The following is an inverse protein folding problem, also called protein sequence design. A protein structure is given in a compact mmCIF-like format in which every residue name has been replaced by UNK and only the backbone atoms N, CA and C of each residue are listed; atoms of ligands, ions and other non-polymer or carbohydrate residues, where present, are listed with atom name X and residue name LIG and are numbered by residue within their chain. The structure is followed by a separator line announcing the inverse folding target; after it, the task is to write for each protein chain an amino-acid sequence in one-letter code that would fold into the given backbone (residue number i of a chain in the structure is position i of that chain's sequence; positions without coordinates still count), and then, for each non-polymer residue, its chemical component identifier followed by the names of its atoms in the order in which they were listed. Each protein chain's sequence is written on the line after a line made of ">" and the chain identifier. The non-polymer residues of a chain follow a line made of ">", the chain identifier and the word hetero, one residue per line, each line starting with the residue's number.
data_IF_782801032445
#
_entry.id   IF_782801032445
#
_cell.length_a   1.000
_cell.length_b   1.000
_cell.length_c   1.000
_cell.angle_alpha   90.00
_cell.angle_beta   90.00
_cell.angle_gamma   90.00
#
_symmetry.space_group_name_H-M   'P 1'
#
loop_
_entity.id
_entity.type
_entity.pdbx_description
1 polymer ?
#
# COMPACT_ATOMS: atom_id res chain seq x y z
N UNK A 1 -6.12 -15.18 -7.12
CA UNK A 1 -4.79 -15.37 -6.45
C UNK A 1 -4.70 -13.79 -5.65
N UNK A 2 -5.09 -13.55 -4.14
CA UNK A 2 -4.67 -12.56 -3.54
C UNK A 2 -3.68 -11.78 -3.87
N UNK A 3 -3.67 -10.54 -4.18
CA UNK A 3 -2.03 -9.81 -4.31
C UNK A 3 -1.64 -9.18 -2.91
N UNK A 4 -1.21 -10.11 -1.90
CA UNK A 4 -1.12 -9.25 -0.49
C UNK A 4 -0.04 -8.13 -1.09
N UNK A 5 0.02 -7.30 -0.08
CA UNK A 5 1.12 -6.47 -0.54
C UNK A 5 2.53 -7.18 0.28
N UNK A 6 3.51 -6.33 0.20
CA UNK A 6 4.86 -6.92 0.54
C UNK A 6 5.48 -5.88 1.13
N UNK A 7 6.27 -6.07 2.19
CA UNK A 7 6.70 -4.73 2.69
C UNK A 7 8.28 -4.45 1.68
N UNK A 8 8.60 -2.97 1.63
CA UNK A 8 9.60 -2.72 0.72
C UNK A 8 9.32 -2.93 -0.69
N UNK A 9 8.12 -2.99 -0.82
CA UNK A 9 7.68 -2.77 -2.41
C UNK A 9 6.67 -1.92 -2.69
N UNK A 10 6.87 -1.20 -4.22
CA UNK A 10 6.09 -0.57 -4.51
C UNK A 10 5.36 -0.79 -5.46
N UNK A 11 4.12 -0.49 -5.42
CA UNK A 11 2.54 -0.15 -5.67
C UNK A 11 1.81 0.45 -6.40
N UNK A 12 1.42 0.57 -7.48
CA UNK A 12 0.64 1.84 -8.74
C UNK A 12 -0.91 1.05 -8.45
N UNK A 13 -2.02 2.05 -7.75
CA UNK A 13 -2.99 1.82 -8.21
C UNK A 13 -3.24 2.76 -9.56
N UNK A 14 -4.06 2.48 -10.45
CA UNK A 14 -4.90 3.38 -11.07
C UNK A 14 -6.26 3.38 -11.09
N UNK A 15 -7.13 4.35 -10.90
CA UNK A 15 -8.39 4.65 -10.90
C UNK A 15 -8.40 5.84 -12.19
N UNK A 16 -9.77 5.48 -13.04
CA UNK A 16 -9.83 6.25 -13.73
C UNK A 16 -9.61 7.86 -14.11
N UNK A 17 -9.40 8.46 -12.95
CA UNK A 17 -9.54 9.85 -12.35
C UNK A 17 -7.78 10.01 -11.70
N UNK A 18 -7.64 9.17 -11.05
CA UNK A 18 -6.04 9.41 -9.93
C UNK A 18 -5.03 8.18 -10.53
N UNK A 19 -4.03 8.53 -9.83
CA UNK A 19 -2.86 7.52 -9.89
C UNK A 19 -2.81 7.51 -8.18
N UNK A 20 -2.34 6.38 -7.81
CA UNK A 20 -1.41 6.64 -6.19
C UNK A 20 -0.63 5.60 -6.22
N UNK A 21 0.69 5.68 -5.99
CA UNK A 21 1.89 5.53 -5.50
C UNK A 21 2.25 5.04 -4.52
N UNK A 22 2.45 3.90 -3.43
CA UNK A 22 2.14 3.70 -3.00
C UNK A 22 3.75 2.47 -2.47
N UNK A 23 4.56 3.02 -1.56
CA UNK A 23 5.72 2.01 -1.13
C UNK A 23 4.93 1.44 0.08
N UNK A 24 4.89 0.09 -0.08
CA UNK A 24 4.51 -0.68 1.66
C UNK A 24 5.67 -0.39 2.33
N UNK A 25 5.58 0.24 3.56
CA UNK A 25 6.28 0.16 4.47
C UNK A 25 6.24 -0.30 5.45
N UNK A 26 5.28 -0.53 6.04
CA UNK A 26 5.13 -1.41 6.93
C UNK A 26 3.60 -2.84 6.55
N UNK A 27 3.46 -3.71 7.06
CA UNK A 27 2.87 -4.90 7.39
C UNK A 27 1.92 -5.26 8.53
N UNK A 28 1.20 -4.83 9.01
CA UNK A 28 0.85 -5.45 10.30
C UNK A 28 -0.10 -6.30 10.57
N UNK A 29 -0.13 -7.53 11.11
CA UNK A 29 -0.42 -8.66 10.91
C UNK A 29 -2.21 -8.82 11.33
N UNK A 30 -3.12 -9.53 11.00
CA UNK A 30 -4.66 -10.03 11.16
C UNK A 30 -4.31 -10.16 13.14
N UNK A 31 -3.67 -10.74 13.78
CA UNK A 31 -3.84 -10.40 14.98
C UNK A 31 -3.74 -9.47 16.00
N UNK A 32 -3.12 -8.48 15.19
CA UNK A 32 -3.16 -7.05 15.97
C UNK A 32 -4.26 -6.23 15.90
N UNK A 33 -4.70 -6.56 14.64
CA UNK A 33 -6.05 -5.98 13.62
C UNK A 33 -7.53 -6.10 14.09
N UNK A 34 -7.60 -7.94 14.16
CA UNK A 34 -8.99 -8.18 14.13
C UNK A 34 -9.09 -8.89 12.42
N UNK A 35 -10.64 -8.52 12.39
CA UNK A 35 -10.99 -9.32 11.12
C UNK A 35 -10.47 -8.23 10.16
N UNK A 36 -9.55 -7.91 9.84
CA UNK A 36 -9.23 -6.55 8.94
C UNK A 36 -7.60 -7.35 8.19
N UNK A 37 -7.70 -8.51 8.76
CA UNK A 37 -6.13 -9.89 7.95
C UNK A 37 -4.70 -8.93 8.32
N UNK A 38 -4.78 -7.69 7.75
CA UNK A 38 -3.64 -6.89 7.41
C UNK A 38 -3.69 -5.26 7.16
N UNK A 39 -2.89 -4.47 8.04
CA UNK A 39 -2.87 -3.10 7.01
C UNK A 39 -1.39 -2.90 6.46
N UNK A 40 -1.86 -1.89 5.55
CA UNK A 40 -0.38 -1.38 4.56
C UNK A 40 0.02 -0.02 5.44
N UNK A 41 0.83 0.16 5.80
CA UNK A 41 1.09 1.45 5.90
C UNK A 41 2.41 2.21 4.76
N UNK A 42 2.03 3.47 3.58
CA UNK A 42 3.01 3.43 2.88
C UNK A 42 3.14 5.00 2.65
N UNK A 43 3.70 5.35 1.32
CA UNK A 43 3.81 7.17 1.12
C UNK A 43 4.17 6.84 -0.12
N UNK A 44 3.95 7.95 -1.26
CA UNK A 44 3.78 8.47 -2.30
C UNK A 44 5.62 7.96 -2.30
N UNK A 45 6.15 7.26 -3.46
CA UNK A 45 7.90 7.16 -3.63
C UNK A 45 8.12 8.34 -4.10
N UNK A 46 7.73 9.61 -4.60
CA UNK A 46 8.23 10.64 -5.09
C UNK A 46 8.61 11.58 -3.37
N UNK A 47 7.93 11.13 -2.73
CA UNK A 47 8.31 11.62 -0.98
C UNK A 47 8.65 10.98 0.02
N UNK A 48 9.28 9.78 -0.39
CA UNK A 48 9.87 8.98 0.52
C UNK A 48 11.01 9.61 1.88
N UNK A 49 11.74 10.50 1.20
CA UNK A 49 12.67 11.40 2.23
C UNK A 49 11.76 12.74 2.85
N UNK A 50 11.15 12.84 2.37
CA UNK A 50 10.06 14.20 3.06
C UNK A 50 9.67 14.01 4.45
N UNK A 51 10.13 14.68 5.45
CA UNK A 51 9.18 14.35 6.95
C UNK A 51 8.39 14.51 7.23
N UNK A 52 7.44 15.53 5.56
CA UNK A 52 6.04 15.52 5.73
C UNK A 52 5.46 14.45 4.71
N UNK A 53 5.91 13.55 4.18
CA UNK A 53 5.23 12.62 3.44
C UNK A 53 3.89 12.03 3.34
N UNK A 54 3.12 11.98 2.81
CA UNK A 54 1.44 11.63 2.72
C UNK A 54 1.57 10.19 3.24
N UNK A 55 1.52 9.70 4.83
CA UNK A 55 1.33 8.57 4.79
C UNK A 55 0.18 7.71 4.44
N UNK A 56 -0.48 6.70 3.87
CA UNK A 56 -1.13 6.10 3.57
C UNK A 56 -1.04 5.00 4.56
N UNK A 57 -2.24 4.37 5.12
CA UNK A 57 -2.99 3.28 5.96
C UNK A 57 -4.01 2.68 4.91
N UNK A 58 -3.66 1.55 4.54
CA UNK A 58 -4.85 0.85 3.75
C UNK A 58 -5.03 -0.31 4.45
N UNK A 59 -6.41 -1.21 5.17
CA UNK A 59 -7.02 -2.12 5.29
C UNK A 59 -7.01 -2.74 3.87
N UNK A 60 -7.42 -3.92 4.70
CA UNK A 60 -7.49 -5.08 3.80
C UNK A 60 -8.63 -5.00 2.40
N UNK A 61 -9.79 -4.74 3.02
CA UNK A 61 -10.85 -4.20 2.23
C UNK A 61 -10.41 -3.05 1.04
N UNK A 62 -9.91 -1.70 1.65
CA UNK A 62 -9.60 -0.56 1.06
C UNK A 62 -8.09 -1.34 -0.09
N UNK A 63 -7.16 -1.93 0.86
CA UNK A 63 -6.39 -2.79 -0.64
C UNK A 63 -6.76 -3.54 -1.56
N UNK A 64 -7.80 -4.01 -1.01
CA UNK A 64 -8.38 -4.87 -2.87
C UNK A 64 -8.94 -3.85 -3.60
N UNK A 65 -9.81 -2.90 -2.95
CA UNK A 65 -10.62 -2.50 -4.01
C UNK A 65 -10.27 -1.34 -4.52
N UNK A 66 -8.75 -0.86 -4.30
CA UNK A 66 -7.75 0.04 -5.09
C UNK A 66 -7.27 -1.13 -6.44
N UNK A 67 -7.21 -2.27 -6.04
CA UNK A 67 -6.36 -3.19 -7.32
C UNK A 67 -5.01 -2.83 -7.93
N UNK A 68 -4.14 -2.76 -6.65
CA UNK A 68 -2.96 -2.48 -6.67
C UNK A 68 -1.69 -3.38 -7.48
N UNK A 69 -1.13 -3.07 -8.51
CA UNK A 69 -0.57 -3.66 -8.83
C UNK A 69 0.92 -3.32 -8.84
N UNK A 70 2.14 -4.41 -8.38
CA UNK A 70 3.41 -4.49 -7.84
C UNK A 70 4.39 -3.29 -9.41
N UNK A 71 4.85 -2.44 -8.94
CA UNK A 71 5.82 -2.21 -10.11
C UNK A 71 6.73 -2.85 -10.02
N UNK A 72 7.29 -3.72 -10.90
CA UNK A 72 8.46 -3.93 -11.42
C UNK A 72 9.22 -3.33 -11.29
N UNK A 73 10.49 -2.83 -9.79
CA UNK A 73 12.18 -3.02 -9.99
C UNK A 73 12.87 -3.06 -11.32
N UNK A 74 13.36 -2.27 -12.08
CA UNK A 74 13.80 -2.41 -13.16
C UNK A 74 15.66 -2.78 -12.72
#
# INVERSE_FOLDING_TARGET
>A
MQNLPEAGKTYISQTDQSKIYVESVDLIEADELGDAGFCVTGCDPKDKGDMGAVGYEFMNDEWEAHRFTLMQSE
#
